data_IF_195063595052
#
_entry.id   IF_195063595052
#
_cell.length_a   1.000
_cell.length_b   1.000
_cell.length_c   1.000
_cell.angle_alpha   90.00
_cell.angle_beta   90.00
_cell.angle_gamma   90.00
#
_symmetry.space_group_name_H-M   'P 1'
#
loop_
_entity.id
_entity.type
_entity.pdbx_description
1 polymer ?
#
# COMPACT_ATOMS: atom_id res chain seq x y z
N UNK A 1 -26.13 -45.55 6.99
CA UNK A 1 -26.39 -44.19 7.30
C UNK A 1 -26.35 -43.16 5.91
N UNK A 2 -26.60 -42.94 5.53
CA UNK A 2 -27.42 -42.73 4.11
C UNK A 2 -26.42 -40.81 3.63
N UNK A 3 -25.79 -40.80 3.22
CA UNK A 3 -25.21 -39.68 2.76
C UNK A 3 -26.20 -38.64 2.03
N UNK A 4 -27.17 -39.10 1.36
CA UNK A 4 -28.15 -38.20 0.74
C UNK A 4 -28.84 -37.58 1.87
N UNK A 5 -28.83 -37.67 2.81
CA UNK A 5 -29.89 -37.19 3.61
C UNK A 5 -28.80 -35.95 4.18
N UNK A 6 -27.77 -36.04 4.24
CA UNK A 6 -26.73 -35.16 4.97
C UNK A 6 -26.70 -33.33 4.09
N UNK A 7 -26.95 -34.37 2.68
CA UNK A 7 -27.46 -32.72 1.45
C UNK A 7 -28.29 -32.02 1.44
N UNK A 8 -29.25 -32.85 2.32
CA UNK A 8 -30.62 -31.88 1.93
C UNK A 8 -30.72 -30.92 3.40
N UNK A 9 -30.23 -31.07 4.53
CA UNK A 9 -30.02 -31.14 5.43
C UNK A 9 -28.99 -29.60 5.74
N UNK A 10 -28.46 -29.57 4.57
CA UNK A 10 -27.10 -28.70 4.74
C UNK A 10 -27.90 -27.32 3.18
N UNK A 11 -28.98 -27.62 3.17
CA UNK A 11 -29.60 -26.67 2.00
C UNK A 11 -30.50 -25.89 2.46
N UNK A 12 -31.60 -26.35 3.62
CA UNK A 12 -31.89 -25.87 3.94
C UNK A 12 -31.72 -24.82 5.56
N UNK A 13 -30.95 -25.32 5.99
CA UNK A 13 -29.62 -24.02 6.80
C UNK A 13 -29.43 -22.70 5.77
N UNK A 14 -29.17 -22.97 5.28
CA UNK A 14 -28.44 -21.71 4.05
C UNK A 14 -29.43 -20.55 3.72
N UNK A 15 -30.76 -21.06 3.67
CA UNK A 15 -31.76 -20.45 3.08
C UNK A 15 -32.73 -19.38 4.44
N UNK A 16 -32.64 -20.18 5.69
CA UNK A 16 -33.41 -18.95 6.47
C UNK A 16 -32.34 -18.00 6.78
N UNK A 17 -30.82 -17.63 7.11
CA UNK A 17 -30.00 -16.93 7.25
C UNK A 17 -29.77 -15.88 6.17
N UNK A 18 -30.23 -16.09 5.00
CA UNK A 18 -30.47 -15.33 3.87
C UNK A 18 -31.57 -14.02 4.37
N UNK A 19 -33.03 -14.52 4.57
CA UNK A 19 -33.88 -13.78 5.40
C UNK A 19 -33.77 -12.78 6.66
N UNK A 20 -32.65 -13.26 7.12
CA UNK A 20 -32.19 -13.17 8.80
C UNK A 20 -31.39 -11.78 8.38
N UNK A 21 -30.64 -11.86 7.87
CA UNK A 21 -30.12 -10.70 7.60
C UNK A 21 -30.36 -9.58 6.66
N UNK A 22 -31.23 -9.79 5.66
CA UNK A 22 -32.08 -8.66 5.00
C UNK A 22 -32.61 -7.90 5.56
N UNK A 23 -33.63 -8.11 6.71
CA UNK A 23 -33.90 -7.70 8.09
C UNK A 23 -33.34 -6.54 8.80
N UNK A 24 -31.94 -6.50 8.87
CA UNK A 24 -31.20 -6.10 10.11
C UNK A 24 -30.78 -5.09 9.38
N UNK A 25 -30.96 -4.69 8.50
CA UNK A 25 -30.14 -3.37 7.15
C UNK A 25 -31.29 -2.16 6.74
N UNK A 26 -32.62 -2.42 7.25
CA UNK A 26 -33.80 -1.87 6.46
C UNK A 26 -34.03 -0.73 7.39
N UNK A 27 -33.80 -0.71 9.01
CA UNK A 27 -34.07 0.27 9.94
C UNK A 27 -33.23 0.98 10.80
N UNK A 28 -32.19 2.17 10.18
CA UNK A 28 -31.82 2.48 10.32
C UNK A 28 -30.83 3.74 9.62
N UNK A 29 -30.88 5.22 9.93
CA UNK A 29 -30.39 6.20 9.02
C UNK A 29 -31.44 6.81 8.07
N UNK A 30 -32.72 7.11 8.43
CA UNK A 30 -33.92 8.42 8.24
C UNK A 30 -33.95 9.61 9.93
N UNK A 31 -32.23 10.02 9.29
CA UNK A 31 -32.22 11.15 9.80
C UNK A 31 -31.15 12.57 9.37
N UNK A 32 -32.44 13.63 8.80
CA UNK A 32 -32.19 14.96 8.59
C UNK A 32 -30.72 15.17 9.30
N UNK A 33 -29.82 15.73 8.28
CA UNK A 33 -28.68 16.92 8.60
C UNK A 33 -28.62 17.04 7.58
N UNK A 34 -29.44 18.71 7.41
CA UNK A 34 -28.91 19.64 6.55
C UNK A 34 -27.72 20.14 7.13
N UNK A 35 -26.51 19.86 6.43
CA UNK A 35 -25.53 20.06 6.71
C UNK A 35 -25.08 20.87 5.88
N UNK A 36 -24.74 22.21 5.68
CA UNK A 36 -23.95 22.98 4.82
C UNK A 36 -22.94 22.47 3.66
N UNK A 37 -23.49 22.71 2.43
CA UNK A 37 -22.24 22.54 1.61
C UNK A 37 -21.00 23.77 1.69
N UNK A 38 -20.19 23.39 2.57
CA UNK A 38 -19.12 24.16 2.68
C UNK A 38 -17.86 23.20 1.98
N UNK A 39 -17.31 23.59 0.19
CA UNK A 39 -16.36 23.00 0.24
C UNK A 39 -15.34 23.62 1.02
N UNK A 40 -14.19 22.66 1.70
CA UNK A 40 -13.12 23.08 1.95
C UNK A 40 -12.41 23.96 1.10
N UNK A 41 -12.01 24.39 0.85
CA UNK A 41 -10.61 25.25 -0.19
C UNK A 41 -10.02 24.26 -0.79
N UNK A 42 -9.53 23.95 -1.59
CA UNK A 42 -8.54 23.39 -2.04
C UNK A 42 -7.25 23.91 -1.18
N UNK A 43 -6.45 22.90 -0.81
CA UNK A 43 -5.71 23.00 -0.06
C UNK A 43 -4.14 23.55 -0.98
N UNK A 44 -4.52 25.30 -1.27
CA UNK A 44 -2.88 25.32 -2.38
C UNK A 44 -1.84 25.67 -2.14
N UNK A 45 -0.53 24.02 -1.91
CA UNK A 45 0.60 23.67 -1.55
C UNK A 45 1.68 24.41 -1.92
N UNK A 46 1.29 25.89 -3.15
CA UNK A 46 2.12 27.35 -3.22
C UNK A 46 2.67 27.35 -1.68
N UNK A 47 1.80 28.00 -0.59
CA UNK A 47 1.94 28.72 0.34
C UNK A 47 2.58 27.31 1.82
N UNK A 48 3.51 26.27 1.36
CA UNK A 48 4.52 25.64 1.63
C UNK A 48 5.77 26.21 2.09
N UNK A 49 6.07 26.86 2.38
CA UNK A 49 7.59 27.84 2.96
C UNK A 49 8.42 27.19 3.21
N UNK A 50 8.88 26.25 2.76
CA UNK A 50 10.06 25.22 2.97
C UNK A 50 10.80 25.56 1.93
N UNK A 51 11.61 27.02 2.83
CA UNK A 51 12.49 27.51 2.21
C UNK A 51 13.58 26.59 2.55
N UNK A 52 14.18 26.02 1.56
CA UNK A 52 15.32 24.92 1.72
C UNK A 52 16.35 25.46 2.87
N UNK A 53 15.64 25.44 4.49
CA UNK A 53 17.04 25.54 5.50
C UNK A 53 17.69 24.65 5.47
N UNK A 54 18.40 24.54 4.36
CA UNK A 54 19.81 23.44 5.02
C UNK A 54 20.02 23.23 6.07
N UNK A 55 18.99 22.45 6.90
CA UNK A 55 19.40 21.75 7.61
C UNK A 55 20.69 20.40 7.41
N UNK A 56 22.02 21.41 7.52
CA UNK A 56 22.54 20.11 7.60
C UNK A 56 22.81 19.06 8.08
N UNK A 57 21.95 17.94 6.97
CA UNK A 57 22.27 16.68 7.42
C UNK A 57 23.44 16.34 7.61
N UNK A 58 23.45 16.49 9.27
CA UNK A 58 24.82 16.11 9.76
C UNK A 58 24.68 14.39 9.65
N UNK A 59 25.63 14.43 8.78
CA UNK A 59 25.91 12.83 7.95
C UNK A 59 25.98 11.70 9.36
N UNK A 60 24.70 11.30 9.77
CA UNK A 60 24.64 10.57 10.93
C UNK A 60 24.73 9.23 10.22
N UNK A 61 26.44 8.31 10.24
CA UNK A 61 27.27 7.64 9.77
C UNK A 61 26.20 6.55 9.11
N UNK A 62 25.68 6.68 8.00
CA UNK A 62 24.55 5.77 7.60
C UNK A 62 24.99 3.97 8.15
N UNK A 63 24.57 3.77 8.43
CA UNK A 63 24.13 1.68 8.59
C UNK A 63 25.16 1.52 7.42
N UNK A 64 26.12 1.22 7.93
CA UNK A 64 26.60 0.31 6.76
C UNK A 64 26.39 -0.78 5.69
N UNK A 65 25.82 -0.04 5.13
CA UNK A 65 25.59 -1.22 3.60
C UNK A 65 26.50 -0.96 3.44
N UNK A 66 27.60 -2.32 4.31
CA UNK A 66 28.57 -3.07 3.90
C UNK A 66 28.04 -3.60 2.48
N UNK A 67 28.98 -3.47 1.01
CA UNK A 67 28.90 -3.99 0.24
C UNK A 67 27.37 -4.71 -0.16
N UNK A 68 26.30 -4.35 0.42
CA UNK A 68 25.17 -4.99 -0.42
C UNK A 68 25.01 -5.06 -2.26
N UNK A 69 25.76 -6.14 -2.23
CA UNK A 69 26.31 -6.59 -3.56
C UNK A 69 24.82 -6.86 -3.88
N UNK A 70 23.74 -6.26 -4.56
CA UNK A 70 22.68 -6.86 -4.87
C UNK A 70 22.77 -8.06 -5.88
N UNK A 71 22.47 -9.48 -5.28
CA UNK A 71 22.68 -10.41 -5.94
C UNK A 71 21.84 -9.92 -7.33
N UNK A 72 22.70 -10.00 -8.65
CA UNK A 72 21.60 -9.14 -10.02
C UNK A 72 20.42 -10.28 -10.24
N UNK A 73 19.66 -9.48 -10.30
CA UNK A 73 18.11 -10.03 -10.45
C UNK A 73 17.82 -10.66 -11.81
N UNK A 74 17.95 -12.14 -11.92
CA UNK A 74 18.01 -12.43 -13.17
C UNK A 74 16.68 -12.82 -13.80
N UNK A 75 15.71 -11.56 -14.13
CA UNK A 75 14.92 -11.97 -14.95
C UNK A 75 15.06 -12.94 -16.07
N UNK A 76 13.71 -14.14 -15.56
CA UNK A 76 13.74 -15.51 -16.81
C UNK A 76 12.91 -14.85 -17.97
N UNK A 77 12.15 -16.02 -18.05
CA UNK A 77 11.62 -15.82 -19.62
C UNK A 77 10.34 -14.62 -19.40
N UNK A 78 10.40 -13.93 -20.63
CA UNK A 78 9.15 -12.78 -20.93
C UNK A 78 8.42 -13.19 -20.86
N UNK A 79 7.22 -12.33 -20.38
CA UNK A 79 5.64 -12.46 -20.50
C UNK A 79 5.56 -12.55 -22.02
N UNK A 80 4.93 -13.54 -22.39
CA UNK A 80 3.87 -13.78 -23.85
C UNK A 80 3.36 -13.00 -23.87
N UNK A 81 3.06 -12.84 -25.31
CA UNK A 81 2.53 -11.55 -26.14
C UNK A 81 0.56 -11.78 -25.94
N UNK A 82 0.61 -12.45 -25.61
CA UNK A 82 -1.12 -12.60 -24.85
C UNK A 82 -1.08 -12.43 -23.64
N UNK A 83 -0.09 -12.78 -22.67
CA UNK A 83 0.07 -12.16 -21.29
C UNK A 83 0.20 -10.81 -21.14
N UNK A 84 0.79 -10.02 -21.85
CA UNK A 84 1.15 -8.68 -22.03
C UNK A 84 -0.13 -8.37 -22.09
N UNK A 85 -1.08 -8.54 -23.14
CA UNK A 85 -2.52 -8.24 -23.79
C UNK A 85 -3.01 -8.53 -22.56
N UNK A 86 -3.74 -9.06 -21.89
CA UNK A 86 -4.27 -9.46 -21.10
C UNK A 86 -3.95 -8.21 -19.64
N UNK A 87 -2.36 -7.76 -19.49
CA UNK A 87 -2.59 -7.32 -18.26
C UNK A 87 -2.68 -5.76 -18.73
N UNK A 88 -2.46 -5.59 -20.20
CA UNK A 88 -2.49 -4.41 -20.29
C UNK A 88 -4.20 -3.81 -20.39
N UNK A 89 -5.03 -4.88 -20.89
CA UNK A 89 -6.49 -4.75 -20.82
C UNK A 89 -6.69 -4.51 -19.68
N UNK A 90 -6.42 -6.08 -18.74
CA UNK A 90 -6.71 -5.28 -17.30
C UNK A 90 -6.50 -3.78 -16.58
N UNK A 91 -5.30 -3.25 -16.55
CA UNK A 91 -5.38 -2.25 -16.46
C UNK A 91 -5.78 -1.27 -16.78
N UNK A 92 -6.28 -1.61 -18.03
CA UNK A 92 -7.27 0.21 -18.81
C UNK A 92 -8.59 -0.10 -18.04
N UNK A 93 -9.16 -1.37 -17.61
CA UNK A 93 -10.22 -1.34 -17.04
C UNK A 93 -10.40 -1.45 -15.64
N UNK A 94 -8.95 -1.30 -14.82
CA UNK A 94 -9.35 -0.95 -13.68
C UNK A 94 -9.15 0.19 -13.49
N UNK A 95 -8.18 1.10 -14.18
CA UNK A 95 -7.55 2.59 -13.79
C UNK A 95 -9.05 3.38 -13.60
N UNK A 96 -9.92 3.34 -14.57
CA UNK A 96 -11.23 4.15 -13.71
C UNK A 96 -12.13 3.89 -13.07
N UNK A 97 -11.86 2.26 -12.52
CA UNK A 97 -13.08 2.25 -11.28
C UNK A 97 -12.12 2.74 -10.24
N UNK A 98 -10.76 2.90 -9.92
CA UNK A 98 -10.02 3.65 -9.02
C UNK A 98 -10.22 5.02 -8.63
N UNK A 99 -11.00 5.78 -9.80
CA UNK A 99 -10.97 7.41 -9.34
C UNK A 99 -9.55 8.24 -9.50
N UNK A 100 -8.17 7.49 -9.29
CA UNK A 100 -7.36 8.03 -9.90
C UNK A 100 -7.29 8.48 -11.23
N UNK A 101 -6.47 9.82 -11.40
CA UNK A 101 -6.65 10.57 -12.71
C UNK A 101 -5.24 10.02 -13.42
N UNK A 102 -4.04 9.06 -12.50
CA UNK A 102 -3.07 8.81 -13.17
C UNK A 102 -2.69 7.36 -12.21
N UNK A 103 -1.96 6.50 -12.71
CA UNK A 103 -1.66 5.32 -12.26
C UNK A 103 -0.60 4.55 -13.09
N UNK A 104 0.80 3.59 -12.16
CA UNK A 104 2.08 2.76 -12.80
C UNK A 104 1.51 1.69 -11.94
N UNK A 105 1.61 0.72 -13.02
CA UNK A 105 1.48 -0.80 -12.51
C UNK A 105 2.68 -1.47 -12.66
N UNK A 106 4.02 -2.39 -11.81
CA UNK A 106 5.07 -3.08 -12.39
C UNK A 106 4.62 -4.76 -11.72
N UNK A 107 4.85 -5.31 -12.56
CA UNK A 107 4.90 -6.82 -12.28
C UNK A 107 6.00 -7.38 -12.96
N UNK A 108 6.43 -8.47 -11.79
CA UNK A 108 7.75 -9.31 -11.76
C UNK A 108 7.31 -11.09 -11.98
N UNK A 109 7.81 -11.58 -12.14
CA UNK A 109 7.68 -13.06 -11.99
C UNK A 109 8.97 -13.48 -11.50
N UNK A 110 9.11 -13.90 -10.50
CA UNK A 110 10.39 -14.52 -9.72
C UNK A 110 10.79 -15.86 -10.97
N UNK A 111 11.91 -16.19 -11.57
CA UNK A 111 12.90 -16.75 -12.72
C UNK A 111 12.38 -16.28 -13.95
N UNK A 112 11.51 -15.55 -14.33
CA UNK A 112 10.74 -14.80 -15.09
C UNK A 112 10.67 -13.40 -15.73
N UNK A 113 9.78 -12.82 -16.69
CA UNK A 113 9.77 -11.61 -16.51
C UNK A 113 9.41 -10.46 -16.41
N UNK A 114 9.57 -9.17 -16.54
CA UNK A 114 8.80 -8.02 -15.70
C UNK A 114 8.16 -7.40 -17.29
N UNK A 115 6.91 -6.75 -16.91
CA UNK A 115 6.41 -6.63 -17.29
C UNK A 115 5.50 -4.56 -16.49
N UNK A 116 5.53 -3.48 -17.05
CA UNK A 116 5.17 -2.47 -16.35
C UNK A 116 4.25 -1.41 -17.10
N UNK A 117 3.30 -0.85 -16.85
CA UNK A 117 2.46 -0.37 -17.57
C UNK A 117 1.79 1.28 -16.91
N UNK A 118 1.88 2.67 -17.43
CA UNK A 118 1.12 3.92 -16.96
C UNK A 118 0.62 4.28 -17.69
N UNK A 119 -0.36 5.18 -17.15
CA UNK A 119 -1.80 5.59 -18.12
C UNK A 119 -2.11 6.66 -17.17
N UNK A 120 -3.10 7.62 -17.72
CA UNK A 120 -3.59 9.02 -17.07
C UNK A 120 -3.16 10.06 -17.14
N UNK A 121 -3.57 11.32 -16.91
CA UNK A 121 -3.05 12.74 -16.93
C UNK A 121 -2.22 13.08 -16.32
N UNK A 122 -1.00 13.04 -16.52
CA UNK A 122 0.30 13.81 -15.50
C UNK A 122 0.74 15.01 -16.22
N UNK A 123 -0.54 15.92 -15.34
CA UNK A 123 -0.25 17.65 -15.94
C UNK A 123 1.44 18.34 -16.26
N UNK A 124 1.91 17.92 -15.10
CA UNK A 124 3.49 19.16 -14.92
C UNK A 124 4.52 18.12 -13.69
N UNK A 125 5.30 17.47 -13.90
CA UNK A 125 6.51 17.22 -12.78
C UNK A 125 6.66 15.53 -13.01
N UNK A 126 8.33 15.89 -12.04
CA UNK A 126 9.00 14.31 -12.09
C UNK A 126 7.70 13.07 -11.66
N UNK A 127 8.41 12.41 -12.80
CA UNK A 127 7.81 10.73 -13.16
C UNK A 127 7.73 9.70 -11.47
N UNK A 128 7.52 10.68 -9.80
CA UNK A 128 7.43 10.06 -9.39
C UNK A 128 5.91 9.91 -8.25
N UNK A 129 5.48 8.85 -7.87
CA UNK A 129 4.05 9.46 -6.97
C UNK A 129 4.73 9.18 -5.58
N UNK A 130 3.90 9.61 -4.80
CA UNK A 130 3.56 10.04 -3.39
C UNK A 130 3.09 8.50 -2.93
N UNK A 131 4.60 7.29 -2.32
CA UNK A 131 4.38 6.33 -2.13
C UNK A 131 4.44 6.25 -0.50
N UNK A 132 3.52 6.43 -0.13
CA UNK A 132 2.85 6.83 1.67
C UNK A 132 3.34 5.81 2.79
N UNK A 133 2.42 4.94 2.88
CA UNK A 133 2.66 4.20 3.85
C UNK A 133 4.24 3.13 3.66
N UNK A 134 4.58 3.18 2.27
CA UNK A 134 5.63 1.84 1.78
C UNK A 134 6.64 2.35 2.32
N UNK A 135 7.17 3.72 2.47
CA UNK A 135 7.96 4.38 3.66
C UNK A 135 8.56 3.29 4.25
N UNK A 136 7.34 2.89 5.30
CA UNK A 136 7.99 2.50 6.46
C UNK A 136 8.74 0.84 6.02
N UNK A 137 8.31 0.12 4.83
CA UNK A 137 9.64 -0.86 4.89
C UNK A 137 10.80 -0.37 4.55
N UNK A 138 11.34 0.60 4.38
CA UNK A 138 12.53 1.13 3.88
C UNK A 138 12.82 1.37 5.34
N UNK A 139 11.95 2.02 6.77
CA UNK A 139 12.52 2.42 7.66
C UNK A 139 12.78 0.87 8.24
N UNK A 140 11.72 -0.04 8.60
CA UNK A 140 11.79 -1.50 8.85
C UNK A 140 13.79 -1.86 8.33
N UNK A 141 13.75 -1.91 7.20
CA UNK A 141 14.93 -2.49 6.81
C UNK A 141 16.41 -1.85 7.01
N UNK A 142 16.36 -0.49 7.48
CA UNK A 142 17.09 0.08 8.17
C UNK A 142 17.14 0.03 10.20
N UNK A 143 16.28 -0.49 10.27
CA UNK A 143 16.12 -0.80 11.61
C UNK A 143 16.89 -2.23 12.04
N UNK A 144 16.42 -3.01 11.38
CA UNK A 144 16.94 -4.31 10.74
C UNK A 144 18.55 -4.51 10.73
N UNK A 145 18.98 -3.40 9.95
CA UNK A 145 20.58 -3.60 8.76
C UNK A 145 21.31 -3.09 10.29
N UNK A 146 20.60 -2.00 11.49
CA UNK A 146 21.17 -1.15 12.46
C UNK A 146 21.27 -2.38 13.43
N UNK A 147 20.34 -3.14 13.66
CA UNK A 147 20.01 -4.13 14.47
C UNK A 147 21.25 -5.85 14.00
N UNK A 148 21.38 -5.67 12.83
CA UNK A 148 22.60 -6.65 12.54
C UNK A 148 23.88 -6.14 12.49
N UNK A 149 24.45 -4.95 12.71
CA UNK A 149 25.34 -3.94 12.76
C UNK A 149 25.20 -3.85 14.41
N UNK A 150 24.87 -4.64 15.16
CA UNK A 150 24.75 -4.81 16.53
C UNK A 150 24.60 -2.57 17.14
N UNK A 151 24.09 -2.24 16.42
CA UNK A 151 23.89 -0.58 16.65
C UNK A 151 22.95 -0.55 17.33
N UNK A 152 21.58 -1.22 17.13
CA UNK A 152 20.77 -1.41 17.69
C UNK A 152 20.22 -2.46 18.22
N UNK A 153 19.46 -3.38 19.45
CA UNK A 153 19.33 -4.22 19.99
C UNK A 153 17.45 -4.19 19.74
N UNK A 154 16.54 -4.97 18.75
CA UNK A 154 15.35 -5.44 19.55
C UNK A 154 14.02 -5.02 20.22
N UNK A 155 14.56 -5.50 21.49
CA UNK A 155 13.79 -5.11 22.44
C UNK A 155 14.56 -4.38 23.14
N UNK A 156 15.56 -3.40 22.50
CA UNK A 156 15.71 -2.09 23.59
C UNK A 156 14.84 -1.64 23.89
N UNK A 157 14.57 -0.24 25.06
CA UNK A 157 13.27 0.91 25.09
C UNK A 157 13.89 1.75 24.41
N UNK A 158 12.97 2.78 24.56
CA UNK A 158 13.62 4.14 23.27
C UNK A 158 14.02 4.97 24.28
N UNK A 159 14.24 4.85 25.62
CA UNK A 159 14.47 5.82 26.67
C UNK A 159 15.69 6.12 26.35
N UNK A 160 16.69 5.20 25.73
CA UNK A 160 18.25 5.05 25.22
C UNK A 160 18.60 6.65 24.31
N UNK A 161 17.68 7.06 23.37
CA UNK A 161 17.57 8.20 22.56
C UNK A 161 16.70 9.33 23.20
N UNK A 162 15.73 9.36 24.05
CA UNK A 162 14.81 10.01 24.29
C UNK A 162 14.51 9.45 25.57
N UNK A 163 15.37 10.34 26.54
CA UNK A 163 15.45 10.05 27.74
C UNK A 163 14.18 10.11 28.93
N UNK A 164 13.15 11.48 28.31
CA UNK A 164 11.98 12.38 28.30
C UNK A 164 10.69 10.95 27.98
N UNK A 165 10.89 9.80 27.71
CA UNK A 165 10.07 8.58 27.42
C UNK A 165 10.60 7.12 28.18
N UNK A 166 10.58 7.08 29.62
CA UNK A 166 11.10 6.17 30.43
C UNK A 166 9.95 4.80 29.77
N UNK A 167 10.63 3.98 29.66
CA UNK A 167 10.13 2.30 29.50
C UNK A 167 9.15 2.09 28.69
N UNK A 168 9.40 3.35 27.69
CA UNK A 168 8.35 3.07 26.13
C UNK A 168 9.19 2.28 24.81
#
# INVERSE_FOLDING_TARGET
>A
MNIVQQKQNFHLTRQSWRHALQKILTLSFASLFLASCSTPPAISYSDCPLKPTSISAQRLAQPSLGPLKPAPVKFGVPFSSAEIGRLNQSFAQTLPLTGATAASIAIARAGGGSWSSTAGLRLYGPKSFWWASVGKMVTATIILQMAEEGRVKLDQTIDRWFPDFPGA
#
